data_IF_555597014930
#
_entry.id   IF_555597014930
#
_cell.length_a   1.000
_cell.length_b   1.000
_cell.length_c   1.000
_cell.angle_alpha   90.00
_cell.angle_beta   90.00
_cell.angle_gamma   90.00
#
_symmetry.space_group_name_H-M   'P 1'
#
loop_
_entity.id
_entity.type
_entity.pdbx_description
1 polymer ?
#
# COMPACT_ATOMS: atom_id res chain seq x y z
N UNK A 1 12.73 10.32 25.09
CA UNK A 1 11.72 10.46 24.04
C UNK A 1 10.64 10.46 24.35
N UNK A 2 9.89 11.45 23.43
CA UNK A 2 8.53 11.88 24.21
C UNK A 2 7.64 11.36 23.66
N UNK A 3 6.12 11.58 23.94
CA UNK A 3 4.99 10.53 23.37
C UNK A 3 4.95 10.58 22.18
N UNK A 4 5.11 12.00 21.56
CA UNK A 4 5.06 12.16 19.83
C UNK A 4 6.25 10.83 19.14
N UNK A 5 7.34 10.87 19.43
CA UNK A 5 8.48 10.13 18.85
C UNK A 5 7.85 8.27 18.77
N UNK A 6 7.15 7.89 20.31
CA UNK A 6 7.30 6.95 20.16
C UNK A 6 5.79 6.39 18.90
N UNK A 7 5.29 7.33 18.99
CA UNK A 7 4.00 7.11 18.03
C UNK A 7 4.37 7.38 16.89
N UNK A 8 5.62 8.04 16.50
CA UNK A 8 6.30 8.02 14.95
C UNK A 8 6.54 6.91 15.03
N UNK A 9 6.98 6.38 15.81
CA UNK A 9 8.29 5.20 15.58
C UNK A 9 7.47 3.35 14.96
N UNK A 10 6.10 3.61 16.34
CA UNK A 10 4.91 2.27 15.96
C UNK A 10 4.41 2.73 14.73
N UNK A 11 4.31 3.99 14.03
CA UNK A 11 3.98 4.36 12.83
C UNK A 11 4.39 3.75 11.66
N UNK A 12 6.07 3.73 11.90
CA UNK A 12 7.28 3.61 11.18
C UNK A 12 6.83 1.97 11.09
N UNK A 13 6.85 1.23 11.90
CA UNK A 13 6.91 0.05 12.29
C UNK A 13 5.92 -1.04 11.19
N UNK A 14 4.55 -0.13 11.68
CA UNK A 14 3.20 -0.63 10.87
C UNK A 14 2.87 -0.39 9.55
N UNK A 15 4.05 0.73 9.01
CA UNK A 15 3.79 0.71 7.70
C UNK A 15 5.17 -0.49 6.68
N UNK A 16 6.32 -0.96 7.42
CA UNK A 16 6.80 -1.38 7.21
C UNK A 16 6.26 -3.30 7.03
N UNK A 17 5.28 -3.37 8.25
CA UNK A 17 4.79 -4.64 7.68
C UNK A 17 3.55 -4.85 6.79
N UNK A 18 2.58 -3.43 6.74
CA UNK A 18 1.75 -3.36 5.76
C UNK A 18 2.76 -3.09 4.37
N UNK A 19 3.76 -2.98 4.12
CA UNK A 19 4.61 -2.89 3.14
C UNK A 19 4.65 -4.48 2.51
N UNK A 20 5.10 -5.38 3.45
CA UNK A 20 5.55 -6.73 3.60
C UNK A 20 3.98 -7.35 3.47
N UNK A 21 3.00 -7.33 3.81
CA UNK A 21 1.84 -7.84 3.67
C UNK A 21 1.07 -7.37 2.55
N UNK A 22 1.04 -6.42 2.13
CA UNK A 22 0.75 -5.83 0.45
C UNK A 22 1.40 -6.50 -0.29
N UNK A 23 2.55 -6.46 -0.46
CA UNK A 23 3.92 -7.03 -1.47
C UNK A 23 3.24 -8.49 -1.69
N UNK A 24 2.64 -9.63 -0.05
CA UNK A 24 2.83 -10.79 -0.47
C UNK A 24 1.11 -11.16 -0.93
N UNK A 25 0.30 -10.40 -0.23
CA UNK A 25 -1.17 -10.49 -0.81
C UNK A 25 -1.28 -9.79 -2.67
N UNK A 26 -0.52 -9.18 -2.90
CA UNK A 26 -0.20 -8.54 -4.38
C UNK A 26 0.02 -10.35 -5.25
N UNK A 27 0.94 -11.29 -4.79
CA UNK A 27 1.02 -12.46 -5.26
C UNK A 27 -0.10 -13.19 -5.37
N UNK A 28 -0.81 -13.27 -4.96
CA UNK A 28 -2.30 -14.16 -4.62
C UNK A 28 -3.83 -13.42 -4.85
N UNK A 29 -4.45 -12.48 -4.75
CA UNK A 29 -5.18 -11.85 -5.11
C UNK A 29 -5.26 -10.69 -5.98
N UNK A 30 -6.44 -9.69 -6.13
CA UNK A 30 -6.09 -9.17 -7.17
C UNK A 30 -6.48 -7.67 -6.36
N UNK A 31 -5.71 -6.58 -6.26
CA UNK A 31 -5.67 -5.33 -5.06
C UNK A 31 -5.99 -4.42 -5.90
N UNK A 32 -7.04 -3.52 -5.27
CA UNK A 32 -6.85 -2.05 -5.76
C UNK A 32 -6.45 -1.33 -4.58
N UNK A 33 -5.03 -0.16 -5.46
CA UNK A 33 -5.02 1.24 -4.39
C UNK A 33 -4.97 2.04 -5.33
N UNK A 34 -4.44 2.93 -4.78
CA UNK A 34 -4.25 4.65 -5.12
C UNK A 34 -2.49 4.99 -5.02
N UNK A 35 -2.08 4.96 -6.21
CA UNK A 35 -0.55 5.39 -6.54
C UNK A 35 -0.86 7.10 -6.01
N UNK A 36 0.64 6.92 -5.63
CA UNK A 36 1.36 8.87 -5.24
C UNK A 36 0.93 9.45 -7.12
N UNK A 37 0.93 9.12 -7.82
CA UNK A 37 0.39 9.91 -9.07
C UNK A 37 -1.30 10.23 -9.08
N UNK A 38 -1.95 9.62 -8.07
CA UNK A 38 -3.66 9.78 -8.31
C UNK A 38 -4.37 8.89 -9.09
N UNK A 39 -3.57 7.69 -9.70
CA UNK A 39 -3.94 6.74 -10.47
C UNK A 39 -4.62 5.90 -9.31
N UNK A 40 -5.78 5.63 -9.35
CA UNK A 40 -6.62 4.21 -8.83
C UNK A 40 -6.24 2.77 -9.60
N UNK A 41 -5.56 1.66 -9.63
CA UNK A 41 -4.98 0.92 -9.99
C UNK A 41 -5.77 -0.52 -9.44
N UNK A 42 -5.98 -1.60 -10.42
CA UNK A 42 -6.37 -2.93 -10.29
C UNK A 42 -4.81 -3.40 -10.82
N UNK A 43 -4.18 -4.00 -9.44
CA UNK A 43 -3.13 -5.22 -10.05
C UNK A 43 -3.58 -6.92 -9.62
N UNK A 44 -3.10 -7.54 -10.40
CA UNK A 44 -3.76 -8.59 -10.75
C UNK A 44 -2.27 -9.78 -10.54
N UNK A 45 -2.06 -10.90 -9.74
CA UNK A 45 -1.07 -12.02 -9.39
C UNK A 45 -0.40 -11.99 -10.51
N UNK A 46 -0.85 -11.60 -11.88
CA UNK A 46 0.59 -12.36 -12.59
C UNK A 46 1.46 -10.32 -12.92
N UNK A 47 1.33 -9.65 -11.94
CA UNK A 47 1.90 -8.48 -12.01
C UNK A 47 1.75 -7.23 -12.92
N UNK A 48 0.45 -7.77 -13.55
CA UNK A 48 0.16 -6.66 -14.74
C UNK A 48 -1.09 -5.52 -13.75
N UNK A 49 -1.55 -4.54 -14.20
CA UNK A 49 -2.02 -3.30 -14.10
C UNK A 49 -2.76 -2.91 -14.88
N UNK A 50 -4.14 -2.58 -14.26
CA UNK A 50 -4.89 -1.76 -15.13
C UNK A 50 -5.53 -0.77 -14.22
N UNK A 51 -5.69 0.44 -14.97
CA UNK A 51 -6.16 2.08 -13.96
C UNK A 51 -7.70 1.63 -14.13
N UNK A 52 -8.31 2.13 -13.03
CA UNK A 52 -9.77 1.95 -12.61
C UNK A 52 -10.49 3.13 -12.48
N UNK A 53 -9.41 4.30 -12.17
CA UNK A 53 -10.20 5.62 -12.00
C UNK A 53 -8.28 6.43 -11.57
N UNK A 54 -9.05 8.03 -11.27
CA UNK A 54 -7.94 8.97 -10.77
C UNK A 54 -8.92 9.68 -9.86
N UNK A 55 -8.16 9.12 -8.05
CA UNK A 55 -8.46 10.52 -7.71
C UNK A 55 -8.51 11.76 -7.80
N UNK A 56 -9.84 12.50 -7.05
CA UNK A 56 -10.29 13.62 -7.49
C UNK A 56 -9.20 14.44 -6.28
#
# INVERSE_FOLDING_TARGET
MTEREKIIQQQKQLKALFSVWMKEKMNHEVVIFQKTDGKIVEHYPDGSEKIVGYAK
#
